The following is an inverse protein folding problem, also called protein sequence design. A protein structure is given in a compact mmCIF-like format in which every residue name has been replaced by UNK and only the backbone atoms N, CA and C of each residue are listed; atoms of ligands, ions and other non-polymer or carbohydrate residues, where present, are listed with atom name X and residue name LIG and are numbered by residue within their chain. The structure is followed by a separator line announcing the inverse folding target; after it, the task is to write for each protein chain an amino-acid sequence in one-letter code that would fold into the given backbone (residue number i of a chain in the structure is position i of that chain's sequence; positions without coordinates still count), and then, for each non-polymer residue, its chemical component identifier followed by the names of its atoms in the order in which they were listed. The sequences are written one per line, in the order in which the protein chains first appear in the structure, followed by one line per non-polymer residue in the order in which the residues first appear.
data_IF_625416527513
#
_entry.id   IF_625416527513
#
_cell.length_a   1.000
_cell.length_b   1.000
_cell.length_c   1.000
_cell.angle_alpha   90.00
_cell.angle_beta   90.00
_cell.angle_gamma   90.00
#
_symmetry.space_group_name_H-M   'P 1'
#
loop_
_entity.id
_entity.type
_entity.pdbx_description
1 polymer ?
#
# COMPACT_ATOMS: atom_id res chain seq x y z
N UNK A 1 -5.28 19.37 -9.04
CA UNK A 1 -5.74 18.10 -9.37
C UNK A 1 -6.18 17.41 -8.29
N UNK A 2 -7.43 16.99 -7.91
CA UNK A 2 -8.29 16.26 -6.65
C UNK A 2 -8.15 14.75 -7.24
N UNK A 3 -7.47 14.19 -6.09
CA UNK A 3 -7.32 12.89 -6.36
C UNK A 3 -7.60 12.13 -5.27
N UNK A 4 -7.71 10.90 -5.29
CA UNK A 4 -8.73 10.46 -3.74
C UNK A 4 -7.22 9.33 -3.72
N UNK A 5 -7.04 9.43 -2.39
CA UNK A 5 -5.84 8.82 -1.74
C UNK A 5 -6.20 7.93 -0.85
N UNK A 6 -5.81 6.42 -1.25
CA UNK A 6 -5.89 5.05 -0.50
C UNK A 6 -4.24 4.84 0.25
N UNK A 7 -4.32 3.63 1.53
CA UNK A 7 -3.36 3.56 1.78
C UNK A 7 -3.59 2.24 1.57
N UNK A 8 -2.59 0.98 1.89
CA UNK A 8 -2.70 -0.19 1.20
C UNK A 8 -1.00 -1.18 1.59
N UNK A 9 -1.21 -1.73 2.43
CA UNK A 9 -0.14 -2.96 3.16
C UNK A 9 0.50 -3.83 1.91
N UNK A 10 1.68 -3.96 1.77
CA UNK A 10 2.16 -4.96 0.19
C UNK A 10 3.04 -5.37 1.21
N UNK A 11 4.32 -6.62 0.69
CA UNK A 11 4.95 -6.67 0.66
C UNK A 11 6.50 -6.14 0.31
N UNK A 12 7.12 -5.79 1.54
CA UNK A 12 8.35 -5.02 0.76
C UNK A 12 9.01 -5.04 -0.54
N UNK A 13 9.26 -6.40 -0.83
CA UNK A 13 9.74 -7.05 -2.42
C UNK A 13 8.89 -6.84 -3.52
N UNK A 14 7.60 -6.70 -3.25
CA UNK A 14 6.38 -6.11 -4.63
C UNK A 14 7.35 -4.89 -5.06
N UNK A 15 7.18 -5.12 -6.16
CA UNK A 15 8.13 -3.44 -7.25
C UNK A 15 6.68 -2.38 -7.43
N UNK A 16 6.96 -1.37 -7.48
CA UNK A 16 5.84 -0.21 -7.66
C UNK A 16 5.38 -0.94 -9.40
N UNK A 17 5.84 -0.96 -9.73
CA UNK A 17 5.13 -1.54 -11.42
C UNK A 17 4.04 -3.22 -10.67
N UNK A 18 4.51 -3.91 -10.24
CA UNK A 18 3.61 -5.11 -10.15
C UNK A 18 2.36 -4.56 -9.52
N UNK A 19 2.68 -3.87 -8.05
CA UNK A 19 1.36 -3.13 -7.48
C UNK A 19 0.33 -2.10 -8.45
N UNK A 20 0.89 -1.23 -9.11
CA UNK A 20 -0.16 -0.32 -9.93
C UNK A 20 -0.71 -1.37 -10.67
N UNK A 21 0.24 -2.36 -11.72
CA UNK A 21 -0.64 -3.16 -12.37
C UNK A 21 -1.96 -3.96 -11.94
N UNK A 22 -1.30 -4.58 -10.69
CA UNK A 22 -2.14 -5.65 -10.12
C UNK A 22 -3.39 -4.61 -9.46
N UNK A 23 -3.00 -3.06 -8.92
CA UNK A 23 -4.14 -2.59 -8.55
C UNK A 23 -5.00 -1.93 -9.89
N UNK A 24 -4.79 -1.09 -10.95
CA UNK A 24 -5.25 -0.75 -12.21
C UNK A 24 -6.73 -1.95 -12.69
N UNK A 25 -5.85 -3.52 -12.53
CA UNK A 25 -6.83 -4.54 -13.20
C UNK A 25 -7.76 -4.98 -12.06
N UNK A 26 -7.13 -5.09 -10.87
CA UNK A 26 -8.08 -5.64 -10.01
C UNK A 26 -9.50 -4.82 -9.88
N UNK A 27 -8.96 -3.06 -9.69
CA UNK A 27 -10.09 -2.49 -9.47
C UNK A 27 -10.77 -1.43 -10.53
N UNK A 28 -10.49 -1.73 -11.57
CA UNK A 28 -10.39 -1.32 -13.18
C UNK A 28 -10.31 0.41 -12.38
N UNK A 29 -9.19 1.00 -11.93
CA UNK A 29 -8.69 2.19 -11.68
C UNK A 29 -7.65 2.05 -12.33
N UNK A 30 -7.46 3.81 -12.49
CA UNK A 30 -6.30 3.99 -12.89
C UNK A 30 -5.28 4.95 -11.88
N UNK A 31 -4.37 4.66 -11.65
CA UNK A 31 -3.49 5.33 -10.42
C UNK A 31 -2.11 5.76 -10.93
N UNK A 32 -2.45 7.28 -11.20
CA UNK A 32 -2.13 8.87 -10.96
C UNK A 32 -1.03 8.97 -10.61
N UNK A 33 -0.75 8.70 -9.18
CA UNK A 33 0.20 8.24 -8.33
C UNK A 33 0.52 6.85 -7.42
N UNK A 34 1.95 6.99 -6.82
CA UNK A 34 2.16 5.69 -5.97
C UNK A 34 3.46 6.06 -5.24
N UNK A 35 3.05 6.27 -3.73
CA UNK A 35 4.39 6.79 -2.68
C UNK A 35 4.39 6.13 -1.92
N UNK A 36 5.65 4.98 -1.54
CA UNK A 36 6.03 4.46 -0.80
C UNK A 36 6.08 5.40 1.03
N UNK A 37 4.71 5.17 1.78
CA UNK A 37 5.21 5.46 3.25
C UNK A 37 6.06 5.16 3.91
N UNK A 38 7.50 5.29 4.50
CA UNK A 38 7.98 4.39 5.32
C UNK A 38 7.06 4.44 6.46
N UNK A 39 7.17 2.98 7.18
CA UNK A 39 6.46 2.73 8.17
C UNK A 39 7.73 2.97 9.44
N UNK A 40 7.17 3.52 10.66
CA UNK A 40 7.93 3.91 11.40
C UNK A 40 9.07 2.97 11.65
N UNK A 41 10.03 3.28 10.93
CA UNK A 41 11.27 2.01 11.79
C UNK A 41 10.93 2.00 12.85
N UNK A 42 10.56 0.04 13.77
CA UNK A 42 10.93 0.59 14.98
C UNK A 42 11.96 0.45 15.72
N UNK A 43 12.05 1.97 16.75
CA UNK A 43 13.28 2.02 16.96
C UNK A 43 13.74 0.98 17.83
N UNK A 44 15.12 1.54 18.73
CA UNK A 44 16.15 0.28 19.17
C UNK A 44 15.46 -0.25 20.01
N UNK A 45 15.01 -1.75 20.71
CA UNK A 45 14.48 -2.14 21.96
C UNK A 45 13.88 -1.32 23.25
N UNK A 46 13.02 -1.84 22.76
CA UNK A 46 11.81 -2.55 24.07
C UNK A 46 10.59 -3.42 23.41
N UNK A 47 10.64 -5.30 24.01
CA UNK A 47 9.45 -5.80 23.90
C UNK A 47 10.42 -7.26 22.10
N UNK A 48 10.89 -8.09 22.38
CA UNK A 48 10.98 -9.32 21.45
C UNK A 48 10.05 -9.46 20.79
N UNK A 49 10.24 -9.88 19.65
CA UNK A 49 9.60 -10.56 18.86
C UNK A 49 9.22 -12.24 19.15
N UNK A 50 7.67 -12.10 19.41
CA UNK A 50 7.47 -13.22 20.16
C UNK A 50 6.89 -14.04 18.52
N UNK A 51 7.04 -13.20 17.28
CA UNK A 51 6.67 -14.57 15.92
C UNK A 51 8.18 -13.58 15.47
N UNK A 52 9.09 -15.07 15.41
CA UNK A 52 9.29 -14.90 14.19
C UNK A 52 9.93 -14.50 13.13
N UNK A 53 8.95 -13.74 12.31
CA UNK A 53 8.91 -12.94 11.50
C UNK A 53 8.67 -11.65 11.46
N UNK A 54 10.03 -11.00 11.47
CA UNK A 54 9.63 -9.15 11.23
C UNK A 54 8.75 -8.95 10.02
N UNK A 55 7.67 -8.63 9.90
CA UNK A 55 6.35 -8.18 9.14
C UNK A 55 7.47 -7.49 7.59
N UNK A 56 7.56 -8.21 6.87
CA UNK A 56 8.33 -7.50 5.86
C UNK A 56 7.19 -6.65 4.96
N UNK A 57 6.71 -5.69 5.48
CA UNK A 57 5.11 -5.23 4.64
C UNK A 57 5.85 -3.75 4.63
N UNK A 58 5.63 -3.29 3.71
CA UNK A 58 5.50 -1.66 3.60
C UNK A 58 4.11 -1.06 3.39
N UNK A 59 3.91 0.31 3.48
CA UNK A 59 2.58 1.14 3.22
C UNK A 59 2.93 1.79 1.63
N UNK A 60 2.08 1.68 0.49
CA UNK A 60 1.94 2.18 -0.43
C UNK A 60 0.69 3.18 -0.22
N UNK A 61 0.96 4.74 -0.28
CA UNK A 61 -0.09 5.75 -0.68
C UNK A 61 -0.50 5.34 -2.24
N UNK A 62 -1.43 5.15 -2.81
CA UNK A 62 -1.91 5.41 -4.26
C UNK A 62 -3.23 6.59 -4.10
N UNK A 63 -2.46 7.51 -5.36
CA UNK A 63 -3.42 7.82 -5.40
C UNK A 63 -3.77 8.12 -7.29
N UNK A 64 -5.82 7.93 -6.76
CA UNK A 64 -6.10 7.39 -8.20
C UNK A 64 -7.00 8.67 -8.89
N UNK A 65 -7.38 8.45 -10.26
CA UNK A 65 -8.02 9.66 -10.92
C UNK A 65 -9.48 10.28 -10.42
N UNK A 66 -9.52 10.98 -9.95
CA UNK A 66 -11.35 11.53 -9.58
C UNK A 66 -12.22 10.69 -10.60
N UNK A 67 -13.16 9.93 -10.28
CA UNK A 67 -13.95 9.49 -11.49
C UNK A 67 -13.85 7.84 -11.57
N UNK A 68 -12.81 7.23 -10.33
CA UNK A 68 -12.64 6.07 -10.44
C UNK A 68 -12.82 5.70 -8.16
N UNK A 69 -13.03 4.70 -7.80
CA UNK A 69 -13.31 4.40 -6.49
C UNK A 69 -12.97 3.14 -6.25
N UNK A 70 -12.43 2.52 -5.24
CA UNK A 70 -11.94 1.31 -5.00
C UNK A 70 -13.38 0.81 -3.73
N UNK A 71 -14.08 -0.21 -4.26
CA UNK A 71 -15.21 -0.72 -3.51
C UNK A 71 -14.99 -1.24 -2.43
N UNK A 72 -15.74 -1.22 -1.02
CA UNK A 72 -15.00 -1.51 0.21
C UNK A 72 -15.20 -2.69 0.43
N UNK A 73 -14.40 -3.37 0.76
CA UNK A 73 -13.97 -5.28 0.72
C UNK A 73 -15.46 -5.68 1.88
N UNK A 74 -16.18 -5.93 1.52
CA UNK A 74 -17.24 -6.64 2.25
C UNK A 74 -17.07 -7.88 3.26
N UNK A 75 -17.10 -8.15 4.08
CA UNK A 75 -16.74 -9.46 4.96
C UNK A 75 -17.34 -11.00 4.66
#
# INVERSE_FOLDING_TARGET
MDGIKYAIFIDKRSTRLEIKHWVELFFIVKAIAMNSHRLPDEGPSIRRPIMGHKMHCRCMIIMIQSGYSIPPFRK
#
